data_IF_452781852030
#
_entry.id   IF_452781852030
#
_cell.length_a   1.000
_cell.length_b   1.000
_cell.length_c   1.000
_cell.angle_alpha   90.00
_cell.angle_beta   90.00
_cell.angle_gamma   90.00
#
_symmetry.space_group_name_H-M   'P 1'
#
loop_
_entity.id
_entity.type
_entity.pdbx_description
1 polymer ?
#
# COMPACT_ATOMS: atom_id res chain seq x y z
N UNK A 1 1.60 -4.26 -14.03
CA UNK A 1 2.33 -2.51 -13.96
C UNK A 1 2.50 -2.60 -12.07
N UNK A 2 4.23 -2.28 -11.96
CA UNK A 2 4.91 -2.29 -10.67
C UNK A 2 3.87 -1.47 -10.20
N UNK A 3 3.50 -1.91 -8.70
CA UNK A 3 2.86 -0.95 -7.51
C UNK A 3 3.63 -0.77 -6.53
N UNK A 4 4.34 0.43 -6.23
CA UNK A 4 5.34 0.77 -5.71
C UNK A 4 5.31 1.77 -4.54
N UNK A 5 5.67 2.10 -3.76
CA UNK A 5 5.54 3.09 -2.73
C UNK A 5 4.91 4.39 -3.51
N UNK A 6 6.08 5.08 -4.34
CA UNK A 6 5.62 6.20 -5.28
C UNK A 6 3.90 6.10 -5.58
N UNK A 7 3.36 5.42 -6.56
CA UNK A 7 2.13 5.11 -6.90
C UNK A 7 1.39 4.70 -5.71
N UNK A 8 1.58 4.05 -4.68
CA UNK A 8 0.90 4.41 -3.79
C UNK A 8 0.98 5.86 -3.28
N UNK A 9 1.50 6.44 -3.65
CA UNK A 9 1.20 7.80 -2.72
C UNK A 9 0.54 8.62 -3.90
N UNK A 10 0.62 8.45 -5.14
CA UNK A 10 -0.10 9.12 -5.61
C UNK A 10 -1.58 8.73 -5.59
N UNK A 11 -1.68 7.26 -5.42
CA UNK A 11 -3.37 6.69 -5.08
C UNK A 11 -4.04 7.42 -4.11
N UNK A 12 -2.97 7.31 -2.96
CA UNK A 12 -3.50 8.09 -1.80
C UNK A 12 -3.44 9.34 -1.85
N UNK A 13 -2.86 10.40 -2.90
CA UNK A 13 -3.02 11.81 -2.86
C UNK A 13 -4.81 11.49 -3.87
N UNK A 14 -4.59 10.79 -4.78
CA UNK A 14 -6.07 10.76 -5.68
C UNK A 14 -7.17 10.56 -4.58
N UNK A 15 -6.96 9.42 -3.73
CA UNK A 15 -8.03 9.23 -2.83
C UNK A 15 -8.47 10.31 -1.84
N UNK A 16 -7.66 11.15 -1.27
CA UNK A 16 -8.02 12.35 -0.53
C UNK A 16 -8.80 13.68 -1.61
N UNK A 17 -8.06 13.89 -2.56
CA UNK A 17 -8.71 14.71 -3.43
C UNK A 17 -10.15 14.05 -3.64
N UNK A 18 -10.72 13.03 -3.64
CA UNK A 18 -12.12 12.29 -4.59
C UNK A 18 -13.00 11.73 -3.41
N UNK A 19 -12.46 11.43 -2.45
CA UNK A 19 -13.12 10.41 -1.68
C UNK A 19 -13.01 10.69 -0.13
N UNK A 20 -12.12 11.67 0.54
CA UNK A 20 -11.76 12.09 1.90
C UNK A 20 -13.38 12.66 2.43
N UNK A 21 -14.22 12.45 3.76
CA UNK A 21 -15.53 12.84 4.32
C UNK A 21 -16.35 12.24 3.26
N UNK A 22 -16.32 11.26 2.67
CA UNK A 22 -16.83 10.62 1.55
C UNK A 22 -17.92 9.70 2.01
N UNK A 23 -19.28 9.16 2.23
CA UNK A 23 -19.93 8.12 2.68
C UNK A 23 -20.25 6.85 2.00
N UNK A 24 -19.54 5.85 2.50
CA UNK A 24 -19.97 4.31 1.78
C UNK A 24 -20.96 3.88 2.25
N UNK A 25 -21.35 3.81 0.35
CA UNK A 25 -23.12 3.52 0.54
C UNK A 25 -22.66 2.09 0.09
N UNK A 26 -21.71 0.97 -0.54
CA UNK A 26 -22.01 -0.44 -0.44
C UNK A 26 -20.69 -0.76 0.06
N UNK A 27 -20.56 -2.00 0.12
CA UNK A 27 -19.07 -3.13 0.41
C UNK A 27 -19.70 -3.93 -0.79
N UNK A 28 -18.90 -3.98 -1.30
CA UNK A 28 -18.83 -5.07 -2.33
C UNK A 28 -17.73 -6.40 -2.35
N UNK A 29 -17.91 -7.60 -2.88
CA UNK A 29 -16.62 -8.90 -3.00
C UNK A 29 -16.57 -9.25 -4.73
N UNK A 30 -15.99 -8.43 -5.15
CA UNK A 30 -16.02 -9.17 -6.78
C UNK A 30 -15.55 -10.03 -6.70
N UNK A 31 -14.24 -10.92 -6.03
CA UNK A 31 -14.00 -12.39 -5.88
C UNK A 31 -13.53 -11.94 -4.87
N UNK A 32 -12.42 -13.16 -4.32
CA UNK A 32 -12.15 -13.86 -2.93
C UNK A 32 -10.88 -12.95 -2.27
N UNK A 33 -10.24 -12.68 -3.48
CA UNK A 33 -9.32 -11.64 -2.63
C UNK A 33 -9.41 -9.88 -3.19
N UNK A 34 -10.34 -9.76 -3.51
CA UNK A 34 -10.67 -8.22 -3.86
C UNK A 34 -12.02 -7.80 -3.24
N UNK A 35 -11.69 -6.45 -2.77
CA UNK A 35 -13.09 -5.70 -1.56
C UNK A 35 -12.72 -4.44 -2.63
N UNK A 36 -14.59 -4.32 -2.70
CA UNK A 36 -14.87 -2.88 -3.22
C UNK A 36 -15.77 -1.98 -2.67
N UNK A 37 -15.35 -0.44 -2.59
CA UNK A 37 -16.27 0.42 -2.02
C UNK A 37 -17.04 0.41 -3.10
N UNK A 38 -18.47 1.40 -2.64
CA UNK A 38 -19.33 2.45 -3.24
C UNK A 38 -18.98 3.73 -2.02
N UNK A 39 -18.15 4.88 -2.82
CA UNK A 39 -18.23 5.77 -2.22
C UNK A 39 -19.38 7.08 -2.46
N UNK A 40 -20.10 7.70 -1.79
CA UNK A 40 -20.37 9.26 -2.02
C UNK A 40 -19.62 10.37 -1.47
N UNK A 41 -18.91 11.19 -2.82
CA UNK A 41 -18.33 12.24 -2.13
C UNK A 41 -18.61 13.34 -3.46
N UNK A 42 -18.14 14.45 -3.27
CA UNK A 42 -18.40 15.45 -4.10
C UNK A 42 -19.87 15.34 -5.15
N UNK A 43 -21.08 14.80 -4.54
CA UNK A 43 -22.40 14.82 -4.94
C UNK A 43 -21.95 13.56 -6.28
N UNK A 44 -21.16 12.85 -6.01
CA UNK A 44 -20.54 11.60 -6.95
C UNK A 44 -20.82 10.17 -6.59
N UNK A 45 -20.73 9.13 -7.26
CA UNK A 45 -20.59 8.22 -6.90
C UNK A 45 -18.66 7.60 -7.10
N UNK A 46 -18.09 7.36 -6.76
CA UNK A 46 -17.13 6.59 -6.64
C UNK A 46 -16.25 5.01 -6.57
N UNK A 47 -15.96 4.18 -7.30
CA UNK A 47 -15.41 2.92 -6.93
C UNK A 47 -14.56 2.94 -6.84
N UNK A 48 -13.88 2.21 -5.00
CA UNK A 48 -12.63 2.08 -4.72
C UNK A 48 -12.55 0.18 -4.93
N UNK A 49 -11.55 0.06 -5.51
CA UNK A 49 -11.26 -1.31 -5.57
C UNK A 49 -9.78 -1.46 -5.23
N UNK A 50 -9.71 -2.60 -3.97
CA UNK A 50 -8.72 -3.01 -3.67
C UNK A 50 -8.97 -4.39 -3.99
N UNK A 51 -7.34 -4.91 -4.12
CA UNK A 51 -7.10 -6.33 -4.56
C UNK A 51 -5.70 -7.09 -3.74
N UNK A 52 -5.72 -8.46 -3.42
CA UNK A 52 -4.54 -8.96 -3.07
C UNK A 52 -4.26 -10.26 -3.58
N UNK A 53 -4.51 -9.83 -5.10
CA UNK A 53 -4.13 -10.96 -5.99
C UNK A 53 -2.92 -10.93 -6.13
N UNK A 54 -2.16 -12.24 -6.65
CA UNK A 54 -0.54 -12.21 -5.56
C UNK A 54 0.09 -11.22 -7.38
N UNK A 55 0.14 -11.13 -8.39
CA UNK A 55 0.11 -10.96 -9.58
C UNK A 55 -0.13 -9.14 -10.15
N UNK A 56 -1.69 -9.25 -9.07
CA UNK A 56 -2.39 -8.19 -9.92
C UNK A 56 -3.15 -7.29 -8.92
N UNK A 57 -2.31 -7.13 -7.45
CA UNK A 57 -2.31 -6.80 -5.89
C UNK A 57 -2.57 -4.79 -6.84
N UNK A 58 -3.49 -4.15 -6.02
CA UNK A 58 -3.21 -2.69 -6.62
C UNK A 58 -4.84 -2.20 -5.33
N UNK A 59 -4.48 -1.16 -5.24
CA UNK A 59 -6.00 0.10 -4.66
C UNK A 59 -5.96 1.49 -5.69
N UNK A 60 -7.19 1.40 -6.12
CA UNK A 60 -7.56 2.41 -7.26
C UNK A 60 -9.02 2.47 -7.66
N UNK A 61 -9.63 4.19 -7.58
CA UNK A 61 -10.81 3.73 -8.26
C UNK A 61 -10.39 3.74 -9.59
N UNK A 62 -11.86 3.24 -9.56
CA UNK A 62 -12.51 2.40 -11.39
C UNK A 62 -13.49 3.23 -11.64
N UNK A 63 -13.73 3.32 -12.96
CA UNK A 63 -14.65 4.24 -13.57
C UNK A 63 -16.07 3.11 -13.24
N UNK A 64 -15.94 2.10 -14.12
CA UNK A 64 -16.73 1.10 -13.54
C UNK A 64 -17.05 0.25 -12.12
N UNK A 65 -18.65 0.25 -12.24
CA UNK A 65 -18.94 -0.38 -10.78
C UNK A 65 -18.46 -1.79 -10.83
N UNK A 66 -17.88 -2.58 -9.64
CA UNK A 66 -17.45 -4.02 -9.47
C UNK A 66 -19.30 -4.52 -8.93
N UNK A 67 -18.85 -5.83 -10.04
CA UNK A 67 -20.03 -6.62 -9.65
C UNK A 67 -19.46 -7.54 -8.52
N UNK A 68 -20.22 -7.65 -7.96
CA UNK A 68 -20.40 -8.92 -7.31
C UNK A 68 -20.39 -10.68 -7.84
N UNK A 69 -19.16 -11.04 -7.15
CA UNK A 69 -18.73 -12.31 -7.78
C UNK A 69 -18.64 -13.44 -6.74
N UNK A 70 -18.84 -12.88 -5.51
CA UNK A 70 -18.71 -14.50 -4.80
C UNK A 70 -20.27 -14.69 -4.30
N UNK A 71 -20.48 -15.83 -4.40
CA UNK A 71 -22.11 -15.82 -4.01
C UNK A 71 -22.18 -16.39 -2.25
N UNK A 72 -21.23 -16.80 -1.92
CA UNK A 72 -21.39 -16.46 -0.36
C UNK A 72 -20.57 -15.55 0.37
N UNK A 73 -21.15 -14.57 1.18
CA UNK A 73 -20.10 -13.58 1.79
C UNK A 73 -19.21 -14.18 2.68
N UNK A 74 -18.00 -13.78 2.76
CA UNK A 74 -17.31 -14.03 3.62
C UNK A 74 -17.20 -13.59 4.49
N UNK A 75 -16.38 -13.78 6.11
CA UNK A 75 -16.33 -13.18 7.05
C UNK A 75 -15.93 -11.56 7.29
N UNK A 76 -14.95 -11.07 6.59
CA UNK A 76 -14.34 -10.00 6.24
C UNK A 76 -15.32 -9.65 5.53
N UNK A 77 -16.40 -9.71 4.26
CA UNK A 77 -17.12 -8.99 4.10
C UNK A 77 -18.35 -8.18 4.72
N UNK A 78 -18.65 -9.68 6.07
CA UNK A 78 -19.93 -9.17 6.91
C UNK A 78 -19.58 -7.76 7.31
N UNK A 79 -18.15 -8.53 8.25
CA UNK A 79 -17.52 -7.19 8.93
C UNK A 79 -18.08 -5.70 8.75
N UNK A 80 -17.33 -5.25 7.16
CA UNK A 80 -17.04 -4.69 6.68
C UNK A 80 -18.52 -4.10 6.13
N UNK A 81 -19.34 -4.80 6.33
CA UNK A 81 -20.89 -4.60 5.67
C UNK A 81 -21.30 -4.19 7.00
N UNK A 82 -21.12 -4.38 8.69
CA UNK A 82 -21.60 -3.62 9.71
C UNK A 82 -20.67 -2.69 10.20
N UNK A 83 -19.18 -2.56 9.83
CA UNK A 83 -18.66 -1.46 10.35
C UNK A 83 -18.35 -0.41 9.17
N UNK A 84 -18.18 -0.70 8.30
CA UNK A 84 -17.53 0.51 6.73
C UNK A 84 -19.07 1.05 6.14
N UNK A 85 -20.15 0.11 5.75
CA UNK A 85 -21.28 0.78 5.20
C UNK A 85 -22.29 1.84 6.33
N UNK A 86 -22.00 3.43 5.49
CA UNK A 86 -22.80 3.99 6.07
C UNK A 86 -21.85 5.18 6.55
N UNK A 87 -20.71 4.37 7.28
CA UNK A 87 -19.76 4.97 7.44
C UNK A 87 -18.94 6.07 6.80
N UNK A 88 -18.22 7.21 7.59
CA UNK A 88 -17.41 8.52 6.36
C UNK A 88 -16.15 7.76 6.44
N UNK A 89 -15.29 8.22 5.31
CA UNK A 89 -13.53 7.53 5.18
C UNK A 89 -13.58 9.10 6.04
N UNK A 90 -13.21 8.65 7.19
CA UNK A 90 -12.26 10.24 8.10
C UNK A 90 -10.94 10.76 7.51
N UNK A 91 -10.13 9.43 7.10
CA UNK A 91 -8.74 9.91 6.93
C UNK A 91 -7.92 9.06 6.01
N UNK A 92 -7.32 9.49 4.76
CA UNK A 92 -6.51 8.53 3.90
C UNK A 92 -4.78 8.79 4.20
N UNK A 93 -4.47 7.42 4.92
CA UNK A 93 -2.92 7.49 5.34
C UNK A 93 -2.29 6.24 4.68
N UNK A 94 -1.11 7.01 4.05
CA UNK A 94 0.00 6.16 3.72
C UNK A 94 1.11 6.21 4.42
N UNK A 95 1.65 5.19 5.30
CA UNK A 95 2.79 4.99 6.21
C UNK A 95 3.83 5.67 4.95
N UNK A 96 5.21 6.29 5.32
CA UNK A 96 5.90 7.20 4.25
C UNK A 96 6.55 5.91 3.61
N UNK A 97 6.90 5.67 2.94
CA UNK A 97 7.59 5.01 1.53
C UNK A 97 7.04 3.52 1.68
N UNK A 98 5.82 3.35 2.28
CA UNK A 98 5.43 2.24 1.92
C UNK A 98 4.41 1.77 1.14
N UNK A 99 4.20 0.29 1.10
CA UNK A 99 2.94 -0.11 -0.36
C UNK A 99 1.83 -0.29 0.79
N UNK A 100 1.36 0.34 1.35
CA UNK A 100 0.32 0.44 2.45
C UNK A 100 -0.58 1.68 2.21
N UNK A 101 -1.76 1.54 2.19
CA UNK A 101 -2.70 2.27 2.35
C UNK A 101 -3.95 2.40 3.71
N UNK A 102 -4.33 2.82 4.40
CA UNK A 102 -5.22 3.12 5.35
C UNK A 102 -6.08 3.79 5.19
N UNK A 103 -7.26 3.28 5.07
CA UNK A 103 -8.78 4.21 5.23
C UNK A 103 -9.04 3.65 6.58
N UNK A 104 -9.52 5.24 7.25
CA UNK A 104 -10.00 5.51 8.41
C UNK A 104 -11.49 5.73 8.42
N UNK A 105 -12.60 4.95 8.79
CA UNK A 105 -13.64 4.91 9.23
C UNK A 105 -14.55 5.17 10.36
N UNK A 106 -15.25 6.46 10.16
CA UNK A 106 -15.71 6.62 11.10
C UNK A 106 -17.37 6.70 10.97
N UNK A 107 -18.37 5.75 11.76
CA UNK A 107 -19.49 5.14 12.03
C UNK A 107 -20.33 4.47 13.14
N UNK A 108 -21.26 4.20 13.52
CA UNK A 108 -22.36 5.19 14.55
C UNK A 108 -21.48 3.64 15.93
N UNK A 109 -20.65 3.06 15.36
CA UNK A 109 -20.66 1.86 16.48
C UNK A 109 -18.94 2.32 16.59
N UNK A 110 -18.21 3.30 16.47
CA UNK A 110 -16.77 4.01 16.47
C UNK A 110 -16.06 3.76 15.30
N UNK A 111 -14.95 3.95 15.76
CA UNK A 111 -14.15 3.58 14.39
C UNK A 111 -13.62 2.76 14.47
N UNK A 112 -12.82 2.45 12.88
CA UNK A 112 -12.09 1.22 11.92
C UNK A 112 -11.40 1.70 10.99
N UNK A 113 -10.29 0.75 10.95
CA UNK A 113 -9.21 1.05 9.72
C UNK A 113 -9.25 0.15 8.72
N UNK A 114 -9.22 0.48 7.47
CA UNK A 114 -9.71 -0.44 6.19
C UNK A 114 -8.22 -0.66 5.45
N UNK A 115 -7.23 -1.55 5.99
CA UNK A 115 -5.50 -1.10 5.61
C UNK A 115 -5.49 -2.47 4.49
N UNK A 116 -4.24 -2.16 3.50
CA UNK A 116 -4.66 -2.80 2.05
C UNK A 116 -3.00 -2.60 1.94
N UNK A 117 -2.66 -3.72 1.98
CA UNK A 117 -1.06 -3.84 1.64
C UNK A 117 -0.99 -4.61 0.05
N UNK A 118 -0.22 -4.12 -0.32
CA UNK A 118 -0.27 -4.30 -1.58
C UNK A 118 1.83 -4.50 -2.10
N UNK A 119 1.78 -5.94 -1.93
CA UNK A 119 2.90 -6.91 -1.52
C UNK A 119 3.49 -8.26 -2.47
N UNK A 120 2.40 -7.91 -4.12
CA UNK A 120 2.30 -9.30 -4.80
C UNK A 120 1.47 -10.72 -3.61
N UNK A 121 2.34 -11.54 -3.96
CA UNK A 121 2.07 -12.74 -2.99
C UNK A 121 1.82 -12.20 -1.55
N UNK A 122 2.22 -11.48 -0.80
CA UNK A 122 2.13 -11.14 0.21
C UNK A 122 0.54 -9.88 1.09
N UNK A 123 0.30 -9.62 -0.58
CA UNK A 123 -0.74 -8.43 -0.55
C UNK A 123 -1.98 -9.13 0.82
N UNK A 124 -2.31 -8.02 1.33
CA UNK A 124 -3.46 -7.97 1.97
C UNK A 124 -4.72 -7.33 2.17
N UNK A 125 -5.72 -7.45 2.64
CA UNK A 125 -6.74 -6.68 2.97
C UNK A 125 -7.41 -6.74 4.32
N UNK A 126 -7.13 -6.09 5.48
CA UNK A 126 -7.32 -6.52 6.48
C UNK A 126 -8.29 -4.99 7.62
N UNK A 127 -9.20 -5.56 7.88
CA UNK A 127 -10.05 -4.87 8.98
C UNK A 127 -9.78 -4.97 10.36
N UNK A 128 -9.52 -3.13 11.13
CA UNK A 128 -8.88 -3.28 12.00
C UNK A 128 -9.65 -2.63 13.01
N UNK A 129 -9.92 -2.63 14.41
CA UNK A 129 -10.70 -1.87 15.48
C UNK A 129 -10.06 -0.30 15.50
N UNK A 130 -10.90 0.13 16.72
CA UNK A 130 -10.51 1.15 17.36
C UNK A 130 -8.70 1.51 18.18
N UNK A 131 -9.13 -0.20 18.86
CA UNK A 131 -7.83 -0.87 19.68
C UNK A 131 -7.04 -1.03 18.81
N UNK A 132 -6.70 -1.28 17.36
CA UNK A 132 -5.52 -1.41 16.47
C UNK A 132 -5.36 -3.14 16.69
N UNK A 133 -6.87 -3.92 17.10
CA UNK A 133 -7.46 -5.22 16.79
C UNK A 133 -7.37 -5.66 15.51
N UNK A 134 -6.78 -6.81 14.75
CA UNK A 134 -7.76 -7.06 14.07
C UNK A 134 -8.61 -7.96 13.95
N UNK A 135 -9.87 -7.20 13.23
CA UNK A 135 -11.19 -7.92 13.38
C UNK A 135 -11.35 -8.87 12.01
N UNK A 136 -10.78 -8.53 11.02
CA UNK A 136 -10.77 -9.68 9.72
C UNK A 136 -10.03 -9.72 9.25
N UNK A 137 -9.14 -10.50 8.18
CA UNK A 137 -8.83 -9.76 7.32
C UNK A 137 -8.41 -11.39 5.66
N UNK A 138 -8.84 -10.23 4.13
CA UNK A 138 -8.57 -11.56 3.49
C UNK A 138 -7.82 -12.59 2.80
N UNK A 139 -6.96 -12.47 3.69
CA UNK A 139 -5.71 -13.03 3.71
C UNK A 139 -5.56 -13.54 5.12
N UNK A 140 -6.15 -14.62 6.01
CA UNK A 140 -5.84 -15.08 7.53
C UNK A 140 -4.38 -15.87 6.97
N UNK A 141 -3.40 -15.45 8.16
CA UNK A 141 -1.87 -15.58 8.22
C UNK A 141 -1.64 -16.28 9.53
N UNK A 142 -1.36 -17.48 9.14
CA UNK A 142 -1.46 -18.18 10.88
C UNK A 142 -0.12 -18.17 11.07
N UNK A 143 0.21 -19.05 12.48
CA UNK A 143 1.36 -19.41 12.96
C UNK A 143 2.36 -20.20 11.98
N UNK A 144 1.12 -21.09 11.70
CA UNK A 144 2.00 -22.39 11.13
C UNK A 144 2.32 -21.72 9.55
N UNK A 145 1.68 -20.72 8.98
CA UNK A 145 2.34 -20.42 7.60
C UNK A 145 3.46 -19.79 7.52
N UNK A 146 3.93 -18.84 8.70
CA UNK A 146 5.27 -17.93 8.42
C UNK A 146 5.03 -17.72 10.32
N UNK A 147 6.63 -17.63 10.30
CA UNK A 147 7.33 -17.00 11.64
C UNK A 147 7.46 -15.60 11.73
N UNK A 148 7.22 -14.98 10.81
CA UNK A 148 7.38 -13.56 10.84
C UNK A 148 6.32 -12.53 11.13
N UNK A 149 4.80 -12.78 10.83
CA UNK A 149 3.81 -11.82 10.96
C UNK A 149 3.04 -12.89 11.17
N UNK A 150 2.08 -12.76 12.05
CA UNK A 150 1.05 -13.39 12.14
C UNK A 150 -0.53 -12.34 11.87
N UNK A 151 -1.59 -12.38 11.01
CA UNK A 151 -2.67 -11.47 10.70
C UNK A 151 -3.96 -12.40 11.13
N UNK A 152 -4.63 -12.69 12.15
CA UNK A 152 -5.93 -13.24 13.09
C UNK A 152 -6.78 -12.50 13.50
N UNK A 153 -8.06 -12.32 13.47
CA UNK A 153 -9.14 -11.65 14.33
C UNK A 153 -8.61 -12.23 15.67
N UNK A 154 -8.54 -11.06 16.71
CA UNK A 154 -8.28 -10.61 17.75
C UNK A 154 -7.16 -10.70 18.22
N UNK A 155 -6.37 -10.59 17.41
CA UNK A 155 -4.69 -10.20 17.45
C UNK A 155 -4.50 -8.60 17.06
N UNK A 156 -3.22 -8.12 17.86
CA UNK A 156 -3.03 -6.50 17.50
C UNK A 156 -2.41 -6.72 15.88
N UNK A 157 -2.76 -5.70 14.73
CA UNK A 157 -2.47 -5.37 13.88
C UNK A 157 -0.97 -4.72 14.30
N UNK A 158 0.23 -5.63 13.36
CA UNK A 158 1.63 -5.42 13.07
C UNK A 158 1.14 -4.98 11.89
N UNK A 159 2.19 -3.99 11.22
CA UNK A 159 2.64 -3.76 10.22
C UNK A 159 4.11 -4.89 9.44
N UNK A 160 4.12 -5.27 8.46
CA UNK A 160 5.34 -5.67 7.25
C UNK A 160 6.51 -5.43 8.14
N UNK A 161 7.29 -6.04 8.39
CA UNK A 161 8.85 -5.77 9.15
C UNK A 161 9.63 -4.99 7.96
N UNK A 162 10.09 -4.13 8.60
CA UNK A 162 11.03 -2.98 8.13
C UNK A 162 12.30 -4.15 7.28
N UNK A 163 12.31 -3.44 6.41
CA UNK A 163 13.36 -3.44 5.55
C UNK A 163 14.82 -2.80 6.48
N UNK A 164 15.92 -3.76 6.19
CA UNK A 164 16.96 -2.78 6.44
C UNK A 164 17.68 -2.12 5.32
N UNK A 165 16.88 -1.13 5.11
CA UNK A 165 17.28 0.08 4.33
C UNK A 165 17.37 1.66 5.17
N UNK A 166 17.93 2.49 4.31
CA UNK A 166 17.99 4.03 4.42
C UNK A 166 16.70 4.38 4.33
N UNK A 167 15.72 4.97 5.30
CA UNK A 167 14.99 6.02 5.13
C UNK A 167 15.11 6.93 4.53
N UNK A 168 14.34 7.50 3.11
CA UNK A 168 14.19 8.29 2.63
C UNK A 168 13.98 9.81 3.53
N UNK A 169 13.11 9.73 4.32
CA UNK A 169 12.93 10.92 5.75
C UNK A 169 14.68 11.27 6.69
N UNK A 170 15.57 10.19 6.23
CA UNK A 170 16.91 10.05 6.81
C UNK A 170 17.84 10.58 6.01
N UNK A 171 17.36 10.54 4.46
CA UNK A 171 18.15 10.86 3.16
C UNK A 171 19.20 12.11 3.42
N UNK A 172 20.70 12.02 3.28
CA UNK A 172 21.09 13.14 3.40
C UNK A 172 22.08 12.60 2.17
N UNK A 173 22.80 13.62 1.33
CA UNK A 173 24.12 13.47 0.50
C UNK A 173 25.14 12.51 1.39
N UNK A 174 25.15 12.88 2.46
CA UNK A 174 26.52 11.68 3.04
C UNK A 174 25.96 10.27 3.44
N UNK A 175 25.01 10.14 3.71
CA UNK A 175 24.31 8.63 4.15
C UNK A 175 24.40 8.34 2.78
N UNK A 176 23.48 8.76 1.87
CA UNK A 176 23.31 8.45 0.37
C UNK A 176 24.67 7.75 0.06
N UNK A 177 26.01 8.77 0.09
CA UNK A 177 27.22 8.67 -0.40
C UNK A 177 27.83 7.61 0.21
N UNK A 178 27.81 6.95 1.50
CA UNK A 178 28.05 6.04 2.87
C UNK A 178 27.39 4.35 1.95
N UNK A 179 25.84 4.70 1.79
CA UNK A 179 25.40 3.43 1.54
C UNK A 179 25.44 3.22 0.14
N UNK A 180 26.03 4.16 -0.76
CA UNK A 180 26.48 3.44 -2.13
C UNK A 180 28.08 2.95 -2.31
N UNK A 181 28.44 3.48 -1.16
CA UNK A 181 30.24 2.96 -1.75
C UNK A 181 30.37 1.68 -1.38
N UNK A 182 29.67 0.97 -0.76
CA UNK A 182 30.42 -0.64 -1.08
C UNK A 182 29.69 -1.44 -2.47
N UNK A 183 29.29 -0.63 -3.48
CA UNK A 183 28.98 -0.98 -4.54
C UNK A 183 29.19 -0.25 -5.97
N UNK A 184 30.65 0.54 -6.07
CA UNK A 184 30.98 1.28 -7.13
C UNK A 184 30.90 0.71 -8.54
N UNK A 185 31.27 -0.20 -8.30
CA UNK A 185 31.30 -0.94 -10.12
C UNK A 185 29.93 -1.95 -10.19
N UNK A 186 28.86 -1.69 -9.40
CA UNK A 186 27.70 -1.76 -9.66
C UNK A 186 26.70 -0.95 -10.58
N UNK A 187 25.49 -1.17 -11.34
CA UNK A 187 24.84 -0.38 -11.93
C UNK A 187 24.01 0.42 -10.58
N UNK A 188 24.01 2.04 -10.73
CA UNK A 188 23.76 2.73 -9.79
C UNK A 188 22.73 2.55 -9.13
N UNK A 189 21.67 2.02 -10.15
CA UNK A 189 19.90 1.60 -10.12
C UNK A 189 19.89 0.41 -8.89
N UNK A 190 20.73 -0.77 -8.75
CA UNK A 190 20.96 -1.69 -8.06
C UNK A 190 21.24 -1.16 -6.98
N UNK A 191 22.28 -0.48 -6.85
CA UNK A 191 22.64 0.05 -5.25
C UNK A 191 21.48 0.96 -4.70
N UNK A 192 20.76 1.99 -5.50
CA UNK A 192 19.78 2.85 -4.68
C UNK A 192 18.23 1.66 -4.43
N UNK A 193 18.13 0.51 -4.99
CA UNK A 193 17.28 -0.36 -4.99
C UNK A 193 17.44 -0.92 -3.53
N UNK A 194 18.72 -1.82 -3.55
CA UNK A 194 19.13 -2.03 -2.49
C UNK A 194 19.24 -1.18 -0.84
N UNK A 195 19.84 -0.36 -1.22
CA UNK A 195 20.10 0.60 0.03
C UNK A 195 18.79 1.68 0.60
N UNK A 196 18.00 1.89 -0.62
CA UNK A 196 17.24 2.80 0.38
C UNK A 196 15.50 2.29 -0.20
N UNK A 197 14.71 2.92 1.19
CA UNK A 197 13.31 2.30 1.20
C UNK A 197 12.41 2.73 0.15
N UNK A 198 11.35 2.26 -0.08
CA UNK A 198 10.62 2.80 -1.28
C UNK A 198 11.25 2.40 -2.67
N UNK A 199 11.92 2.47 -2.95
CA UNK A 199 12.25 2.73 -4.27
C UNK A 199 12.35 1.08 -5.16
N UNK A 200 11.77 1.44 -5.88
CA UNK A 200 11.60 0.07 -7.28
C UNK A 200 12.37 0.04 -7.96
N UNK A 201 12.58 -0.91 -9.27
CA UNK A 201 13.44 -1.13 -10.19
C UNK A 201 13.54 0.09 -11.47
N UNK A 202 12.30 0.40 -11.28
CA UNK A 202 11.70 1.48 -12.50
C UNK A 202 11.84 2.88 -11.52
N UNK A 203 11.89 3.09 -10.82
CA UNK A 203 11.85 4.45 -9.93
C UNK A 203 14.22 4.42 -9.99
N UNK A 204 14.37 3.46 -9.52
CA UNK A 204 15.91 3.53 -9.54
C UNK A 204 16.53 3.62 -10.77
N UNK A 205 15.95 3.24 -11.47
CA UNK A 205 16.94 3.52 -13.20
C UNK A 205 16.12 4.87 -13.85
N UNK A 206 15.08 4.83 -13.52
CA UNK A 206 14.76 6.68 -13.35
C UNK A 206 15.73 7.49 -13.69
N UNK A 207 16.44 7.57 -11.87
CA UNK A 207 17.06 8.12 -11.44
C UNK A 207 18.73 8.15 -11.59
N UNK A 208 18.75 6.77 -12.33
CA UNK A 208 20.06 6.78 -12.72
C UNK A 208 20.42 7.28 -14.08
N UNK A 209 19.20 7.16 -14.79
CA UNK A 209 18.98 7.90 -16.62
C UNK A 209 18.86 9.51 -16.38
N UNK A 210 18.47 10.17 -15.29
CA UNK A 210 18.08 11.63 -15.24
C UNK A 210 19.37 11.99 -14.26
N UNK A 211 20.35 11.44 -13.91
CA UNK A 211 21.31 11.73 -13.33
C UNK A 211 22.57 11.83 -14.14
N UNK A 212 22.59 10.98 -14.58
CA UNK A 212 23.77 10.44 -15.41
C UNK A 212 23.47 9.70 -17.06
N UNK A 213 22.25 10.09 -17.60
CA UNK A 213 22.20 10.17 -18.78
C UNK A 213 21.84 8.89 -19.02
N UNK A 214 22.36 7.88 -18.51
CA UNK A 214 22.22 6.10 -18.56
C UNK A 214 21.65 5.55 -17.43
N UNK A 215 20.73 4.32 -17.45
CA UNK A 215 20.11 3.74 -16.69
C UNK A 215 21.11 3.07 -15.88
N UNK A 216 22.02 2.16 -16.86
CA UNK A 216 23.21 1.21 -16.34
C UNK A 216 24.78 1.33 -16.59
N UNK A 217 24.40 2.89 -15.76
CA UNK A 217 25.84 3.99 -15.70
C UNK A 217 26.50 3.17 -14.05
N UNK A 218 27.10 2.91 -13.68
CA UNK A 218 27.91 2.66 -12.30
C UNK A 218 27.80 3.79 -11.29
N UNK A 219 28.01 3.27 -10.27
CA UNK A 219 27.89 4.40 -8.74
C UNK A 219 29.22 5.29 -9.41
N UNK A 220 30.35 4.35 -9.34
CA UNK A 220 31.49 5.89 -9.19
C UNK A 220 31.15 6.71 -10.71
N UNK A 221 30.22 6.92 -11.60
CA UNK A 221 29.57 7.57 -12.28
C UNK A 221 29.74 8.87 -11.44
N UNK A 222 28.87 8.96 -10.10
CA UNK A 222 28.11 10.05 -9.58
C UNK A 222 29.47 10.70 -9.13
N UNK A 223 30.62 10.22 -9.29
CA UNK A 223 31.18 11.46 -8.88
C UNK A 223 31.85 12.70 -9.46
N UNK A 224 31.09 12.32 -10.66
CA UNK A 224 31.34 13.03 -11.84
C UNK A 224 30.39 14.37 -11.98
N UNK A 225 29.18 13.88 -10.94
CA UNK A 225 28.05 14.89 -11.01
C UNK A 225 28.06 16.06 -9.97
N UNK A 226 29.94 16.01 -9.07
CA UNK A 226 29.65 16.95 -8.26
C UNK A 226 30.95 18.49 -8.43
N UNK A 227 31.28 18.39 -9.96
CA UNK A 227 31.86 19.22 -10.68
C UNK A 227 30.99 20.17 -10.84
#
# INVERSE_FOLDING_TARGET
MYFDALTMAAVAHELRETILGGRVQKVLQPDDLSIGLEVYAGRQRHYLLASAHPQHCRVHLTQTRPRRGVEAPSPLLLLLRKYARGGRISAVVQPPWERILQLELDHPLGMSTLIVEVMGRHSNIILVDATGEVMDAIKRVTPEMTRVRVVLPHRPYAPPPPLAKLALSDLTEHRLRRTLAAAQDAPLWRALLGGLRGMSPLLAREIACRALGDAEAPVSAVDSLSS
#
